data_IF_297217311399
#
_entry.id   IF_297217311399
#
_cell.length_a   1.000
_cell.length_b   1.000
_cell.length_c   1.000
_cell.angle_alpha   90.00
_cell.angle_beta   90.00
_cell.angle_gamma   90.00
#
_symmetry.space_group_name_H-M   'P 1'
#
loop_
_entity.id
_entity.type
_entity.pdbx_description
1 polymer ?
#
# COMPACT_ATOMS: atom_id res chain seq x y z
N UNK A 1 -11.98 -8.98 -0.27
CA UNK A 1 -10.42 -8.85 0.01
C UNK A 1 -10.00 -7.52 -1.12
N UNK A 2 -9.13 -6.96 -0.94
CA UNK A 2 -8.53 -5.75 -1.69
C UNK A 2 -7.24 -5.51 -1.62
N UNK A 3 -6.46 -4.61 -2.63
CA UNK A 3 -5.48 -4.50 -2.93
C UNK A 3 -5.56 -2.86 -2.74
N UNK A 4 -4.45 -2.29 -1.78
CA UNK A 4 -4.83 -0.80 -1.64
C UNK A 4 -3.34 -0.25 -2.10
N UNK A 5 -3.30 0.76 -1.97
CA UNK A 5 -1.72 1.57 -2.72
C UNK A 5 -1.37 2.12 -1.35
N UNK A 6 -0.01 2.94 -1.17
CA UNK A 6 0.63 3.76 0.17
C UNK A 6 0.13 4.91 0.58
N UNK A 7 -1.19 5.51 -0.45
CA UNK A 7 -2.05 6.75 -0.24
C UNK A 7 -3.65 6.58 0.32
N UNK A 8 -4.24 5.67 0.37
CA UNK A 8 -4.93 4.78 0.64
C UNK A 8 -6.10 4.59 -0.86
N UNK A 9 -5.74 4.62 -2.13
CA UNK A 9 -6.55 4.45 -2.61
C UNK A 9 -6.83 3.04 -3.22
N UNK A 10 -7.91 2.37 -3.11
CA UNK A 10 -8.26 1.18 -3.45
C UNK A 10 -8.19 0.35 -5.06
N UNK A 11 -7.10 -0.14 -5.53
CA UNK A 11 -7.24 -0.53 -6.59
C UNK A 11 -7.78 -1.77 -7.13
N UNK A 12 -7.86 -3.06 -6.19
CA UNK A 12 -9.03 -3.47 -6.73
C UNK A 12 -9.63 -4.02 -5.56
N UNK A 13 -11.04 -4.71 -5.21
CA UNK A 13 -11.54 -4.96 -4.39
C UNK A 13 -12.52 -6.41 -4.82
N UNK A 14 -12.71 -7.39 -3.60
CA UNK A 14 -14.27 -8.44 -4.30
C UNK A 14 -14.79 -8.15 -3.05
N UNK A 15 -16.00 -7.60 -2.94
CA UNK A 15 -16.71 -7.48 -2.24
C UNK A 15 -17.61 -8.30 -1.29
N UNK A 16 -18.24 -9.51 -1.99
CA UNK A 16 -18.30 -10.55 -1.22
C UNK A 16 -18.38 -11.95 -2.32
N UNK A 17 -18.60 -13.22 -2.14
CA UNK A 17 -18.66 -14.43 -2.62
C UNK A 17 -16.83 -14.73 -2.67
N UNK A 18 -16.60 -15.54 -3.37
CA UNK A 18 -15.31 -16.25 -3.79
C UNK A 18 -14.60 -15.95 -5.21
N UNK A 19 -13.97 -15.39 -5.13
CA UNK A 19 -12.77 -15.04 -6.35
C UNK A 19 -11.83 -14.17 -5.84
N UNK A 20 -10.77 -13.84 -6.63
CA UNK A 20 -9.51 -13.41 -6.50
C UNK A 20 -8.98 -11.79 -7.07
N UNK A 21 -8.54 -11.33 -6.24
CA UNK A 21 -8.11 -9.51 -6.29
C UNK A 21 -6.74 -9.45 -7.09
N UNK A 22 -6.85 -8.76 -8.19
CA UNK A 22 -5.52 -8.27 -9.07
C UNK A 22 -5.08 -7.19 -9.65
N UNK A 23 -4.33 -6.58 -9.40
CA UNK A 23 -3.89 -5.22 -9.70
C UNK A 23 -2.31 -4.91 -9.77
N UNK A 24 -2.21 -4.15 -10.36
CA UNK A 24 -0.91 -4.10 -11.13
C UNK A 24 0.24 -3.26 -9.92
N UNK A 25 1.85 -3.28 -10.08
CA UNK A 25 2.52 -2.56 -8.34
C UNK A 25 2.98 -2.11 -9.52
N UNK A 26 3.70 -0.57 -9.04
CA UNK A 26 4.93 0.38 -9.56
C UNK A 26 5.52 0.07 -7.92
N UNK A 27 7.03 -0.78 -8.33
CA UNK A 27 7.64 -0.41 -7.41
C UNK A 27 8.38 0.94 -7.03
N UNK A 28 8.76 1.40 -8.50
CA UNK A 28 9.34 3.12 -8.64
C UNK A 28 8.64 3.69 -7.92
N UNK A 29 7.62 3.81 -8.10
CA UNK A 29 6.39 4.81 -7.21
C UNK A 29 5.95 4.49 -5.79
N UNK A 30 6.42 3.32 -5.62
CA UNK A 30 6.66 2.99 -4.03
C UNK A 30 7.84 3.97 -3.20
N UNK A 31 8.88 3.37 -4.14
CA UNK A 31 10.22 3.67 -3.45
C UNK A 31 10.19 5.32 -3.64
N UNK A 32 9.71 5.95 -4.57
CA UNK A 32 9.82 7.46 -4.30
C UNK A 32 8.94 7.85 -3.40
N UNK A 33 7.65 7.47 -3.37
CA UNK A 33 6.73 8.11 -1.82
C UNK A 33 7.52 7.60 -0.52
N UNK A 34 7.99 6.67 -0.25
CA UNK A 34 9.04 5.98 0.92
C UNK A 34 9.93 6.93 1.32
N UNK A 35 10.82 7.55 0.11
CA UNK A 35 11.62 8.44 0.28
C UNK A 35 11.21 10.16 0.66
N UNK A 36 10.06 10.58 -0.39
CA UNK A 36 9.54 11.82 0.13
C UNK A 36 9.00 11.61 1.68
N UNK A 37 8.66 10.12 1.95
CA UNK A 37 7.76 10.52 3.26
C UNK A 37 8.44 9.55 4.12
N UNK A 38 9.69 9.52 4.56
CA UNK A 38 9.94 8.23 5.13
C UNK A 38 9.41 7.96 6.66
N UNK A 39 8.35 7.64 6.75
CA UNK A 39 7.73 7.75 7.90
C UNK A 39 8.52 6.33 8.87
N UNK A 40 9.12 5.13 8.27
CA UNK A 40 9.71 4.32 9.84
C UNK A 40 11.04 4.88 10.17
N UNK A 41 11.68 5.74 9.35
CA UNK A 41 12.86 6.49 10.03
C UNK A 41 12.23 7.45 11.05
N UNK A 42 11.21 8.03 10.95
CA UNK A 42 10.91 8.49 12.40
C UNK A 42 10.48 8.13 13.53
N UNK A 43 10.27 6.70 13.19
CA UNK A 43 8.97 5.93 14.10
C UNK A 43 9.89 5.52 15.38
N UNK A 44 9.72 6.25 16.50
CA UNK A 44 9.89 5.90 17.88
C UNK A 44 9.21 4.37 18.13
N UNK A 45 10.27 3.84 18.68
CA UNK A 45 10.26 2.35 19.69
C UNK A 45 9.89 2.70 20.92
N UNK A 46 9.20 2.64 21.73
CA UNK A 46 8.78 2.86 22.95
C UNK A 46 10.03 2.64 23.76
N UNK A 47 10.89 3.00 24.92
CA UNK A 47 11.83 2.76 25.58
C UNK A 47 11.25 1.68 26.55
#
# INVERSE_FOLDING_TARGET
>A
SMIVDPWGVVLDRLPRGSGVVVAGMNRTHIQRLRQSLPALQHRTLGR
#
